data_IF_402060302899
#
_entry.id   IF_402060302899
#
_cell.length_a   1.000
_cell.length_b   1.000
_cell.length_c   1.000
_cell.angle_alpha   90.00
_cell.angle_beta   90.00
_cell.angle_gamma   90.00
#
_symmetry.space_group_name_H-M   'P 1'
#
loop_
_entity.id
_entity.type
_entity.pdbx_description
1 polymer ?
#
# COMPACT_ATOMS: atom_id res chain seq x y z
N UNK A 1 42.41 19.67 14.37
CA UNK A 1 43.00 18.28 14.93
C UNK A 1 42.37 17.06 15.19
N UNK A 2 41.13 16.72 14.32
CA UNK A 2 41.61 15.89 12.71
C UNK A 2 41.70 14.76 13.18
N UNK A 3 40.38 14.00 12.48
CA UNK A 3 40.33 12.17 12.81
C UNK A 3 39.36 11.98 11.97
N UNK A 4 39.45 12.12 10.51
CA UNK A 4 38.18 12.00 9.14
C UNK A 4 38.31 10.66 9.18
N UNK A 5 37.12 10.36 9.95
CA UNK A 5 37.36 8.29 9.13
C UNK A 5 36.40 8.27 7.77
N UNK A 6 36.88 8.44 6.78
CA UNK A 6 35.33 8.21 5.34
C UNK A 6 35.54 6.65 5.53
N UNK A 7 34.00 6.13 5.68
CA UNK A 7 34.01 4.75 4.55
C UNK A 7 32.37 5.52 3.61
N UNK A 8 32.75 5.40 2.36
CA UNK A 8 32.15 5.65 1.41
C UNK A 8 32.06 4.57 0.83
N UNK A 9 30.97 3.40 0.18
CA UNK A 9 30.61 3.18 -0.53
C UNK A 9 29.35 1.95 -1.01
N UNK A 10 28.27 2.71 -1.31
CA UNK A 10 27.33 1.44 -1.97
C UNK A 10 26.09 1.31 -0.72
N UNK A 11 25.31 2.35 -1.20
CA UNK A 11 23.57 1.80 -1.36
C UNK A 11 22.84 3.64 -0.83
N UNK A 12 23.25 4.54 -1.51
CA UNK A 12 22.01 5.76 -1.46
C UNK A 12 20.73 4.55 -1.92
N UNK A 13 19.26 4.84 -1.44
CA UNK A 13 18.83 5.98 -0.87
C UNK A 13 17.83 5.89 -0.31
N UNK A 14 17.46 5.89 1.68
CA UNK A 14 16.40 6.27 2.42
C UNK A 14 16.50 7.03 3.18
N UNK A 15 16.27 8.54 3.38
CA UNK A 15 16.87 9.61 4.67
C UNK A 15 16.52 8.91 5.80
N UNK A 16 17.22 8.91 6.34
CA UNK A 16 17.51 8.92 7.69
C UNK A 16 17.73 10.55 8.79
N UNK A 17 16.60 10.76 8.99
CA UNK A 17 16.27 12.08 10.24
C UNK A 17 15.84 11.31 11.21
N UNK A 18 16.57 11.87 12.31
CA UNK A 18 15.99 11.25 13.61
C UNK A 18 15.22 10.18 14.57
N UNK A 19 15.94 9.20 13.84
CA UNK A 19 15.25 7.55 14.28
C UNK A 19 14.18 7.31 14.06
N UNK A 20 13.17 8.01 13.60
CA UNK A 20 11.75 7.59 13.00
C UNK A 20 11.76 6.44 11.53
N UNK A 21 11.10 5.37 11.42
CA UNK A 21 11.06 4.68 10.11
C UNK A 21 9.93 5.93 9.72
N UNK A 22 10.22 6.34 8.48
CA UNK A 22 9.25 7.01 7.35
C UNK A 22 9.03 5.99 6.10
N UNK A 23 7.13 5.49 6.16
CA UNK A 23 6.68 4.97 4.86
C UNK A 23 6.49 5.74 4.16
N UNK A 24 6.50 5.40 2.76
CA UNK A 24 5.70 6.01 2.09
C UNK A 24 4.31 5.87 1.46
N UNK A 25 4.28 7.38 0.94
CA UNK A 25 2.88 7.86 0.12
C UNK A 25 2.01 7.94 1.11
N UNK A 26 1.66 8.82 2.43
CA UNK A 26 0.71 8.84 3.34
C UNK A 26 1.84 10.31 4.02
N UNK A 27 1.98 10.91 3.46
CA UNK A 27 2.83 12.43 3.96
C UNK A 27 2.03 13.42 3.38
N UNK A 28 0.68 13.43 3.00
CA UNK A 28 -0.13 14.15 2.86
C UNK A 28 -1.12 15.10 4.07
N UNK A 29 -0.46 14.70 5.35
CA UNK A 29 -1.02 15.64 6.63
C UNK A 29 -0.55 15.21 7.67
N UNK A 30 0.50 16.02 7.87
CA UNK A 30 0.80 16.45 9.43
C UNK A 30 -0.03 17.20 10.30
N UNK A 31 -1.34 18.02 9.36
CA UNK A 31 -2.62 18.18 10.24
C UNK A 31 -3.64 17.81 10.31
N UNK A 32 -3.63 16.12 9.91
CA UNK A 32 -5.11 15.80 10.20
C UNK A 32 -4.95 14.41 11.14
N UNK A 33 -4.06 14.64 12.33
CA UNK A 33 -4.04 14.02 13.37
C UNK A 33 -5.69 13.91 14.36
N UNK A 34 -6.54 14.68 13.92
CA UNK A 34 -8.17 15.22 14.75
C UNK A 34 -8.96 13.99 13.66
N UNK A 35 -8.62 13.42 12.18
CA UNK A 35 -9.62 12.44 11.54
C UNK A 35 -9.16 11.64 11.01
N UNK A 36 -7.77 11.60 11.69
CA UNK A 36 -6.70 10.03 11.22
C UNK A 36 -6.98 9.27 12.39
N UNK A 37 -7.48 9.51 13.72
CA UNK A 37 -7.18 9.21 15.12
C UNK A 37 -7.64 7.23 14.95
N UNK A 38 -8.48 6.97 14.20
CA UNK A 38 -9.47 5.44 13.94
C UNK A 38 -8.60 4.31 13.27
N UNK A 39 -7.36 5.10 11.97
CA UNK A 39 -7.14 4.07 11.49
C UNK A 39 -5.69 3.63 10.97
N UNK A 40 -5.17 4.24 12.58
CA UNK A 40 -3.83 3.95 13.43
C UNK A 40 -3.95 2.97 14.32
N UNK A 41 -2.99 2.40 14.24
CA UNK A 41 -2.32 1.24 15.65
C UNK A 41 -1.82 2.11 16.53
N UNK A 42 -2.10 2.30 17.63
CA UNK A 42 -1.63 2.80 19.06
C UNK A 42 -0.83 1.35 19.33
N UNK A 43 0.69 1.22 19.42
CA UNK A 43 1.76 0.44 20.33
C UNK A 43 2.02 1.36 21.57
N UNK A 44 1.97 1.16 22.66
CA UNK A 44 2.36 1.88 24.06
C UNK A 44 3.43 2.17 23.52
N UNK A 45 4.11 3.04 23.78
CA UNK A 45 5.29 3.90 23.36
C UNK A 45 5.85 3.97 22.14
N UNK A 46 5.44 3.29 21.49
CA UNK A 46 5.77 3.53 19.92
C UNK A 46 5.28 4.54 18.80
N UNK A 47 5.26 4.91 17.53
CA UNK A 47 4.80 5.00 16.70
C UNK A 47 4.00 4.49 16.51
N UNK A 48 2.77 5.33 16.10
CA UNK A 48 1.39 5.17 15.27
C UNK A 48 1.51 4.91 14.13
N UNK A 49 0.83 3.83 13.84
CA UNK A 49 1.48 2.54 12.36
C UNK A 49 -0.11 2.50 11.27
N UNK A 50 -0.01 2.77 10.04
CA UNK A 50 -1.10 2.70 9.28
C UNK A 50 -0.93 0.73 9.09
N UNK A 51 -1.21 0.27 10.08
CA UNK A 51 -1.49 -1.45 9.68
C UNK A 51 -2.14 -1.77 8.56
N UNK A 52 -3.01 -1.41 7.78
CA UNK A 52 -3.83 -1.70 7.43
C UNK A 52 -3.52 -1.49 5.57
N UNK A 53 -2.95 -0.81 5.37
CA UNK A 53 -1.98 -0.76 3.96
C UNK A 53 -0.24 -1.38 4.16
N UNK A 54 -0.16 -1.58 5.54
CA UNK A 54 1.27 -2.11 5.73
C UNK A 54 1.61 -3.40 4.93
N UNK A 55 2.28 -4.16 4.20
CA UNK A 55 3.12 -5.63 3.83
C UNK A 55 2.82 -6.21 5.39
N UNK A 56 2.77 -7.60 5.15
CA UNK A 56 2.87 -8.65 6.52
C UNK A 56 4.29 -8.16 6.71
N UNK A 57 5.67 -8.50 5.93
CA UNK A 57 7.08 -8.12 6.46
C UNK A 57 7.36 -6.86 7.40
N UNK A 58 6.23 -6.16 6.87
CA UNK A 58 6.10 -4.38 7.47
C UNK A 58 5.97 -4.70 9.25
N UNK A 59 4.91 -5.19 8.72
CA UNK A 59 3.96 -5.44 9.92
C UNK A 59 4.95 -6.15 11.20
N UNK A 60 4.94 -7.29 11.20
CA UNK A 60 5.78 -8.63 11.86
C UNK A 60 7.16 -8.13 12.05
N UNK A 61 7.80 -7.86 10.95
CA UNK A 61 9.11 -8.14 11.21
C UNK A 61 9.96 -6.15 11.48
N UNK A 62 8.90 -5.08 10.49
CA UNK A 62 9.09 -4.24 11.05
C UNK A 62 10.48 -3.73 9.94
N UNK A 63 10.10 -4.32 8.64
CA UNK A 63 10.75 -4.26 7.26
C UNK A 63 10.28 -3.59 6.35
N UNK A 64 11.02 -2.22 5.86
CA UNK A 64 9.94 -1.49 4.96
C UNK A 64 11.21 -1.35 3.33
N UNK A 65 10.72 -1.97 2.58
CA UNK A 65 11.30 -1.46 0.99
C UNK A 65 10.17 -1.12 0.28
N UNK A 66 11.40 -0.90 -1.23
CA UNK A 66 10.36 -0.84 -2.52
C UNK A 66 8.93 -1.58 -3.11
N UNK A 67 9.65 -2.86 -2.00
CA UNK A 67 8.34 -3.83 -2.35
C UNK A 67 7.08 -3.53 -1.55
N UNK A 68 7.66 -3.52 0.22
CA UNK A 68 6.10 -2.71 1.05
C UNK A 68 5.43 -2.09 0.21
N UNK A 69 5.69 -1.01 -0.76
CA UNK A 69 5.28 -0.13 -1.16
C UNK A 69 4.73 -0.62 -2.10
N UNK A 70 5.00 -1.30 -2.65
CA UNK A 70 3.95 -2.25 -3.82
C UNK A 70 2.62 -2.47 -3.13
N UNK A 71 2.97 -3.38 -2.05
CA UNK A 71 1.84 -3.81 -1.19
C UNK A 71 1.01 -2.77 -1.26
N UNK A 72 1.38 -1.68 -0.06
CA UNK A 72 0.37 -0.15 0.39
C UNK A 72 0.28 0.58 -0.98
N UNK A 73 0.58 0.34 -2.57
CA UNK A 73 0.31 0.50 -3.44
C UNK A 73 -0.76 0.09 -4.09
N UNK A 74 -1.11 -1.10 -3.95
CA UNK A 74 -2.41 -2.08 -3.87
C UNK A 74 -3.67 -1.72 -3.39
N UNK A 75 -3.42 -1.81 -2.01
CA UNK A 75 -4.04 -1.09 -1.43
C UNK A 75 -4.90 -0.22 -1.70
N UNK A 76 -4.56 1.68 -1.67
CA UNK A 76 -4.49 2.40 -2.30
C UNK A 76 -5.06 2.76 -3.92
N UNK A 77 -5.12 1.67 -4.44
CA UNK A 77 -6.19 1.56 -5.65
C UNK A 77 -6.43 0.84 -5.44
N UNK A 78 -6.91 0.06 -4.87
CA UNK A 78 -8.36 -0.40 -4.11
C UNK A 78 -9.70 0.28 -3.77
N UNK A 79 -9.14 1.54 -2.85
CA UNK A 79 -9.39 2.99 -2.31
C UNK A 79 -9.96 3.38 -3.36
N UNK A 80 -9.09 3.79 -4.52
CA UNK A 80 -9.50 4.64 -5.36
C UNK A 80 -10.74 4.18 -6.93
N UNK A 81 -11.01 2.66 -6.34
CA UNK A 81 -11.56 1.75 -7.03
C UNK A 81 -13.05 1.56 -6.10
N UNK A 82 -13.10 2.02 -4.92
CA UNK A 82 -14.22 2.11 -3.96
C UNK A 82 -14.53 2.96 -3.59
N UNK A 83 -14.14 4.20 -4.30
CA UNK A 83 -14.21 5.54 -4.05
C UNK A 83 -13.83 6.03 -2.83
N UNK A 84 -13.15 5.29 -1.92
CA UNK A 84 -12.83 5.60 -0.39
C UNK A 84 -14.23 5.30 0.18
N UNK A 85 -14.93 4.38 -0.13
CA UNK A 85 -16.50 4.05 0.17
C UNK A 85 -16.53 3.54 1.98
N UNK A 86 -15.40 2.65 1.66
CA UNK A 86 -15.06 1.45 2.67
C UNK A 86 -13.81 1.69 2.60
N UNK A 87 -13.26 1.10 4.30
CA UNK A 87 -11.75 1.19 5.24
C UNK A 87 -11.22 -0.22 4.70
N UNK A 88 -10.05 0.00 4.19
CA UNK A 88 -9.48 -1.29 4.04
C UNK A 88 -9.72 -2.37 5.27
N UNK A 89 -10.15 -3.11 5.01
CA UNK A 89 -10.09 -4.54 6.07
C UNK A 89 -11.34 -4.01 7.09
N UNK A 90 -12.59 -3.13 6.30
CA UNK A 90 -13.10 -3.18 7.83
C UNK A 90 -13.96 -3.80 8.42
N UNK A 91 -14.02 -5.19 7.80
CA UNK A 91 -14.26 -6.26 8.85
C UNK A 91 -13.69 -7.03 9.73
N UNK A 92 -12.61 -6.57 9.83
CA UNK A 92 -11.16 -7.12 10.72
C UNK A 92 -11.11 -5.91 11.83
N UNK A 93 -10.91 -6.28 12.72
CA UNK A 93 -10.34 -5.71 13.89
C UNK A 93 -8.73 -5.22 13.41
N UNK A 94 -8.47 -4.44 14.20
CA UNK A 94 -6.54 -4.17 14.48
C UNK A 94 -5.97 -5.32 14.48
N UNK A 95 -6.41 -6.01 15.44
CA UNK A 95 -5.85 -7.44 16.22
C UNK A 95 -6.06 -8.27 15.29
N UNK A 96 -7.31 -8.70 14.51
CA UNK A 96 -7.24 -9.60 13.10
C UNK A 96 -6.32 -9.02 12.38
N UNK A 97 -6.27 -7.54 11.91
CA UNK A 97 -5.21 -7.15 10.59
C UNK A 97 -4.07 -7.93 11.17
N UNK A 98 -3.65 -7.81 12.29
CA UNK A 98 -2.13 -8.15 12.70
C UNK A 98 -2.23 -9.65 12.39
N UNK A 99 -2.89 -10.84 12.87
CA UNK A 99 -3.27 -12.15 12.63
C UNK A 99 -3.11 -12.39 11.22
N UNK A 100 -3.84 -11.66 10.52
CA UNK A 100 -3.81 -11.95 8.82
C UNK A 100 -2.41 -11.96 8.45
N UNK A 101 -1.87 -11.03 8.55
CA UNK A 101 -0.45 -10.55 8.53
C UNK A 101 1.01 -12.34 9.17
N UNK A 102 -0.02 -12.32 10.28
CA UNK A 102 0.41 -13.83 10.64
C UNK A 102 0.07 -14.98 9.98
N UNK A 103 -0.66 -15.14 8.80
CA UNK A 103 -1.20 -16.23 7.91
C UNK A 103 -0.14 -15.97 6.95
N UNK A 104 0.13 -14.88 6.16
CA UNK A 104 1.02 -14.74 5.13
C UNK A 104 2.47 -15.05 6.60
N UNK A 105 2.98 -14.65 6.77
CA UNK A 105 4.59 -15.48 7.43
C UNK A 105 4.12 -16.91 8.12
N UNK A 106 3.02 -17.23 8.04
CA UNK A 106 3.29 -19.12 8.62
C UNK A 106 2.77 -19.64 7.32
N UNK A 107 2.32 -19.34 5.88
CA UNK A 107 2.26 -19.58 4.68
C UNK A 107 0.90 -20.66 4.65
N UNK A 108 0.11 -20.61 5.88
CA UNK A 108 -1.22 -21.71 5.94
C UNK A 108 -2.42 -21.41 5.10
N UNK A 109 -2.33 -20.54 4.25
CA UNK A 109 -3.40 -19.63 3.02
C UNK A 109 -4.57 -19.79 3.85
N UNK A 110 -4.40 -18.81 5.07
CA UNK A 110 -5.79 -18.41 5.09
C UNK A 110 -5.50 -17.06 5.53
N UNK A 111 -4.66 -16.43 5.33
CA UNK A 111 -4.97 -15.01 5.01
C UNK A 111 -6.02 -14.45 3.77
N UNK A 112 -6.42 -13.54 4.14
CA UNK A 112 -7.56 -12.63 3.60
C UNK A 112 -7.10 -11.25 2.98
N UNK A 113 -7.71 -11.03 1.79
CA UNK A 113 -7.56 -10.55 0.91
C UNK A 113 -8.41 -9.31 0.85
N UNK A 114 -8.34 -8.31 0.50
CA UNK A 114 -9.34 -7.45 0.19
C UNK A 114 -10.48 -7.43 -1.12
N UNK A 115 -12.00 -7.77 -1.15
CA UNK A 115 -12.67 -8.08 -1.78
C UNK A 115 -12.32 -7.06 -2.95
N UNK A 116 -13.18 -7.93 -4.09
CA UNK A 116 -12.79 -7.35 -5.73
C UNK A 116 -13.70 -6.26 -5.73
N UNK A 117 -13.36 -4.59 -5.78
CA UNK A 117 -14.74 -3.89 -6.00
C UNK A 117 -15.09 -3.97 -7.15
N UNK A 118 -16.52 -3.21 -6.46
CA UNK A 118 -17.78 -3.43 -7.51
C UNK A 118 -16.85 -2.58 -9.04
N UNK A 119 -17.88 -3.09 -10.24
CA UNK A 119 -16.92 -2.48 -11.41
C UNK A 119 -15.36 -2.29 -11.84
N UNK A 120 -14.70 -3.00 -10.62
CA UNK A 120 -13.65 -2.98 -11.23
C UNK A 120 -12.97 -4.12 -12.45
N UNK A 121 -12.16 -3.82 -13.50
CA UNK A 121 -11.64 -4.81 -14.14
C UNK A 121 -10.97 -5.73 -13.74
N UNK A 122 -11.35 -7.60 -14.00
CA UNK A 122 -10.52 -8.59 -13.19
C UNK A 122 -9.01 -8.64 -13.32
N UNK A 123 -8.32 -7.65 -14.10
CA UNK A 123 -7.27 -7.75 -14.79
C UNK A 123 -6.65 -6.88 -13.78
N UNK A 124 -7.27 -5.78 -13.20
CA UNK A 124 -6.91 -4.87 -12.47
C UNK A 124 -6.64 -5.56 -10.92
N UNK A 125 -7.72 -5.97 -10.60
CA UNK A 125 -7.45 -6.75 -9.58
C UNK A 125 -7.05 -8.20 -9.40
N UNK A 126 -6.43 -9.06 -10.10
CA UNK A 126 -5.46 -10.13 -10.50
C UNK A 126 -4.18 -9.09 -10.24
N UNK A 127 -4.17 -7.82 -10.99
CA UNK A 127 -2.70 -6.97 -10.67
C UNK A 127 -2.50 -6.74 -9.36
N UNK A 128 -3.90 -6.26 -8.95
CA UNK A 128 -3.68 -6.18 -6.82
C UNK A 128 -3.08 -7.10 -6.04
N UNK A 129 -4.22 -8.52 -6.64
CA UNK A 129 -3.43 -9.99 -5.61
C UNK A 129 -1.59 -9.89 -6.11
N UNK A 130 -1.37 -9.77 -7.34
CA UNK A 130 -0.20 -10.14 -7.65
C UNK A 130 0.73 -8.69 -6.50
N UNK A 131 0.38 -7.88 -6.48
CA UNK A 131 1.10 -6.82 -5.18
C UNK A 131 0.96 -7.45 -3.93
N UNK A 132 -0.08 -8.08 -3.63
CA UNK A 132 0.05 -8.81 -2.08
C UNK A 132 0.68 -10.10 -2.36
N UNK A 133 1.54 -10.83 -2.96
CA UNK A 133 2.30 -11.93 -3.03
C UNK A 133 3.02 -11.45 -1.47
N UNK A 134 2.79 -12.95 -1.19
CA UNK A 134 3.65 -12.85 0.58
C UNK A 134 5.14 -12.97 0.39
N UNK A 135 5.59 -13.39 -1.12
CA UNK A 135 7.23 -13.54 -1.03
C UNK A 135 7.33 -11.90 -1.93
N UNK A 136 8.05 -11.26 -1.38
CA UNK A 136 8.59 -9.43 -1.99
C UNK A 136 9.47 -9.49 -3.60
N UNK A 137 9.97 -10.66 -3.66
CA UNK A 137 10.61 -10.85 -5.10
C UNK A 137 9.10 -11.25 -6.28
N UNK A 138 8.11 -11.97 -5.83
CA UNK A 138 7.36 -11.91 -6.48
C UNK A 138 6.68 -11.02 -6.96
N UNK A 139 6.43 -10.03 -6.51
CA UNK A 139 4.96 -8.34 -6.49
C UNK A 139 5.84 -8.20 -7.07
N UNK A 140 4.89 -7.50 -8.38
CA UNK A 140 5.81 -6.18 -10.04
C UNK A 140 6.91 -5.39 -9.03
N UNK A 141 7.12 -4.86 -10.32
CA UNK A 141 7.78 -3.29 -10.04
C UNK A 141 6.71 -2.09 -10.17
N UNK A 142 7.07 -1.26 -9.61
CA UNK A 142 6.17 0.23 -9.82
C UNK A 142 6.45 0.17 -11.63
N UNK A 143 7.01 0.22 -12.23
CA UNK A 143 7.27 -0.12 -13.78
C UNK A 143 6.71 -0.74 -14.30
N UNK A 144 6.34 -2.04 -13.68
CA UNK A 144 5.46 -3.09 -14.33
C UNK A 144 3.84 -3.00 -14.30
N UNK A 145 3.62 -2.26 -13.24
CA UNK A 145 2.36 -2.19 -12.72
C UNK A 145 1.85 -0.32 -13.60
N UNK A 146 2.83 0.36 -13.91
CA UNK A 146 2.61 1.51 -14.38
C UNK A 146 2.54 1.42 -15.88
N UNK A 147 3.23 -0.01 -16.73
CA UNK A 147 2.89 -0.16 -18.27
C UNK A 147 1.83 -1.04 -17.91
N UNK A 148 1.49 -1.57 -17.34
CA UNK A 148 0.23 -2.56 -17.18
C UNK A 148 -0.81 -1.42 -16.95
N UNK A 149 -0.79 -0.73 -15.93
CA UNK A 149 -2.24 0.55 -16.09
C UNK A 149 -2.13 1.49 -17.45
N UNK A 150 -0.96 2.08 -17.54
CA UNK A 150 -1.15 3.05 -19.08
C UNK A 150 -2.02 2.43 -20.30
N UNK A 151 -1.38 0.86 -20.41
CA UNK A 151 -2.14 0.29 -21.87
C UNK A 151 -3.40 -0.28 -21.64
N UNK A 152 -4.07 -0.57 -20.54
CA UNK A 152 -5.92 -0.40 -19.90
C UNK A 152 -6.14 0.74 -19.98
N UNK A 153 -5.45 2.05 -19.71
CA UNK A 153 -6.60 3.06 -20.23
C UNK A 153 -5.66 3.55 -21.66
N UNK A 154 -5.08 2.85 -22.40
CA UNK A 154 -5.33 3.64 -23.92
C UNK A 154 -6.77 3.78 -24.32
N UNK A 155 -6.72 5.13 -24.92
CA UNK A 155 -7.84 5.55 -25.35
C UNK A 155 -8.99 5.88 -24.41
N UNK A 156 -8.53 6.11 -23.36
CA UNK A 156 -9.12 7.11 -22.73
C UNK A 156 -8.58 8.39 -22.80
N UNK A 157 -9.72 9.84 -23.12
CA UNK A 157 -9.13 10.71 -23.14
C UNK A 157 -10.13 11.51 -22.25
N UNK A 158 -9.32 12.20 -21.46
CA UNK A 158 -10.86 13.15 -20.17
C UNK A 158 -11.34 13.67 -20.60
N UNK A 159 -11.13 14.86 -22.32
CA UNK A 159 -11.50 15.41 -23.17
C UNK A 159 -12.73 14.85 -24.04
N UNK A 160 -13.06 13.63 -24.01
CA UNK A 160 -14.24 13.06 -24.92
C UNK A 160 -15.32 13.36 -24.00
N UNK A 161 -16.15 14.58 -24.90
CA UNK A 161 -17.46 14.63 -24.11
C UNK A 161 -18.45 13.49 -24.31
N UNK A 162 -18.07 12.61 -25.14
CA UNK A 162 -18.97 11.22 -25.66
C UNK A 162 -19.20 10.40 -24.65
N UNK A 163 -17.70 10.80 -23.69
CA UNK A 163 -17.77 9.96 -22.30
C UNK A 163 -17.82 10.21 -21.33
N UNK A 164 -18.61 11.32 -21.09
CA UNK A 164 -19.47 11.92 -20.21
C UNK A 164 -20.98 11.43 -20.15
N UNK A 165 -20.85 10.16 -21.22
CA UNK A 165 -22.42 9.58 -21.72
C UNK A 165 -21.88 8.42 -21.41
N UNK A 166 -20.66 7.78 -21.62
CA UNK A 166 -20.28 6.40 -21.07
C UNK A 166 -20.36 6.59 -19.57
N UNK A 167 -21.41 6.37 -19.30
CA UNK A 167 -21.52 6.31 -17.55
C UNK A 167 -20.77 4.94 -16.99
N UNK A 168 -19.52 5.03 -17.28
CA UNK A 168 -18.71 4.19 -15.92
C UNK A 168 -19.54 4.62 -14.95
N UNK A 169 -20.53 3.60 -14.15
CA UNK A 169 -21.35 4.01 -13.16
C UNK A 169 -20.04 4.33 -12.09
N UNK A 170 -19.55 5.87 -11.82
CA UNK A 170 -19.74 6.42 -10.79
C UNK A 170 -20.81 6.24 -9.93
N UNK A 171 -21.01 5.65 -9.43
CA UNK A 171 -22.17 5.64 -8.32
C UNK A 171 -22.61 6.31 -8.06
#
# INVERSE_FOLDING_TARGET
MDGLGKYSTGSTDYYRIEGRAVLPIRWMAWESILLVSTDYYRIEGRAVLPIRWMAWESILLGKFTTKSDVWSFAVTLWEVLTFAHDQPYDALTDEMVIENAGHYYRNDKQEVYLPHPPNCPKEIYDLMCECWNRSESARPTFREIHMFLQRKNMGYNPKDEKMNQLKVPIC
#
